data_IF_866546788340
#
_entry.id   IF_866546788340
#
_cell.length_a   1.000
_cell.length_b   1.000
_cell.length_c   1.000
_cell.angle_alpha   90.00
_cell.angle_beta   90.00
_cell.angle_gamma   90.00
#
_symmetry.space_group_name_H-M   'P 1'
#
loop_
_entity.id
_entity.type
_entity.pdbx_description
1 polymer ?
#
# COMPACT_ATOMS: atom_id res chain seq x y z
N UNK A 1 19.34 15.28 14.18
CA UNK A 1 19.37 15.85 12.83
C UNK A 1 18.03 15.37 12.09
N UNK A 2 17.60 16.14 11.43
CA UNK A 2 16.49 15.66 10.57
C UNK A 2 16.41 14.68 9.53
N UNK A 3 16.32 13.18 9.37
CA UNK A 3 16.42 12.84 8.07
C UNK A 3 16.19 13.11 6.81
N UNK A 4 15.35 13.55 6.52
CA UNK A 4 14.97 14.28 5.37
C UNK A 4 16.54 15.31 4.92
N UNK A 5 16.88 15.96 6.07
CA UNK A 5 18.66 16.74 5.20
C UNK A 5 19.75 16.04 5.52
N UNK A 6 19.64 15.07 5.59
CA UNK A 6 20.56 13.90 5.38
C UNK A 6 20.55 13.35 3.70
N UNK A 7 19.67 13.76 3.36
CA UNK A 7 19.56 12.92 1.90
C UNK A 7 19.09 11.20 1.79
N UNK A 8 18.74 11.02 2.99
CA UNK A 8 18.29 9.28 3.27
C UNK A 8 16.61 9.11 3.06
N UNK A 9 16.69 9.65 1.82
CA UNK A 9 15.21 9.20 1.15
C UNK A 9 15.35 7.76 0.40
N UNK A 10 14.37 7.00 0.30
CA UNK A 10 14.40 5.63 -0.48
C UNK A 10 12.39 5.91 -0.67
N UNK A 11 12.91 4.58 -1.83
CA UNK A 11 11.65 4.08 -2.66
C UNK A 11 11.22 2.59 -1.86
N UNK A 12 9.82 2.29 -1.39
CA UNK A 12 9.80 0.97 -0.69
C UNK A 12 9.22 0.38 -1.17
N UNK A 13 9.43 -0.66 -2.32
CA UNK A 13 8.96 -1.54 -3.81
C UNK A 13 7.69 -2.49 -2.77
N UNK A 14 6.68 -2.73 -3.23
CA UNK A 14 5.52 -4.09 -2.84
C UNK A 14 4.93 -3.69 -4.34
N UNK A 15 4.23 -5.52 -3.98
CA UNK A 15 3.04 -5.55 -5.10
C UNK A 15 1.95 -4.82 -4.39
N UNK A 16 1.93 -4.65 -3.57
CA UNK A 16 0.66 -3.37 -2.83
C UNK A 16 1.00 -3.79 -1.62
N UNK A 17 -0.29 -3.18 -0.30
CA UNK A 17 0.00 -3.22 0.90
C UNK A 17 -1.71 -3.65 1.80
N UNK A 18 -1.48 -4.00 2.73
CA UNK A 18 -2.98 -4.68 3.43
C UNK A 18 -3.26 -3.96 4.42
N UNK A 19 -4.40 -3.44 4.06
CA UNK A 19 -4.92 -2.84 5.65
C UNK A 19 -6.32 -3.48 6.29
N UNK A 20 -6.47 -3.22 7.72
CA UNK A 20 -7.95 -3.93 7.59
C UNK A 20 -9.18 -2.85 8.07
N UNK A 21 -9.88 -3.00 7.70
CA UNK A 21 -11.14 -2.48 8.21
C UNK A 21 -11.71 -3.01 9.16
N UNK A 22 -12.22 -1.94 10.28
CA UNK A 22 -12.82 -2.38 11.09
C UNK A 22 -14.13 -2.41 11.36
N UNK A 23 -15.37 -3.12 11.42
CA UNK A 23 -16.60 -3.12 11.13
C UNK A 23 -17.55 -4.09 12.40
N UNK A 24 -18.40 -3.57 13.13
CA UNK A 24 -18.84 -4.08 14.63
C UNK A 24 -17.78 -5.41 15.58
N UNK A 25 -16.71 -5.24 15.27
CA UNK A 25 -15.47 -5.89 15.96
C UNK A 25 -15.05 -7.35 15.07
N UNK A 26 -15.42 -6.99 14.03
CA UNK A 26 -14.90 -8.41 12.97
C UNK A 26 -13.41 -6.91 12.26
N UNK A 27 -12.71 -7.67 11.37
CA UNK A 27 -11.53 -7.05 10.48
C UNK A 27 -11.85 -7.41 9.28
N UNK A 28 -12.16 -7.36 8.28
CA UNK A 28 -11.82 -7.27 7.16
C UNK A 28 -10.59 -6.92 5.95
N UNK A 29 -9.61 -7.92 5.93
CA UNK A 29 -8.47 -7.31 5.37
C UNK A 29 -8.85 -7.07 3.82
N UNK A 30 -8.29 -6.07 3.44
CA UNK A 30 -8.49 -5.24 1.71
C UNK A 30 -6.80 -5.26 1.30
N UNK A 31 -6.79 -5.93 -0.02
CA UNK A 31 -5.45 -5.72 -0.53
C UNK A 31 -5.54 -4.52 -1.32
N UNK A 32 -4.67 -3.56 -1.22
CA UNK A 32 -4.57 -2.02 -1.85
C UNK A 32 -3.03 -2.15 -2.71
N UNK A 33 -3.03 -1.76 -4.38
CA UNK A 33 -2.25 -1.54 -4.86
C UNK A 33 -2.47 -0.59 -6.58
N UNK A 34 -1.59 0.01 -7.00
CA UNK A 34 -2.07 0.67 -7.87
C UNK A 34 -2.83 0.06 -9.09
N UNK A 35 -3.64 0.64 -9.61
CA UNK A 35 -4.26 0.40 -10.93
C UNK A 35 -3.34 -0.22 -11.88
N UNK A 36 -3.77 -1.94 -11.91
CA UNK A 36 -3.00 -2.46 -13.30
C UNK A 36 -3.27 -2.06 -15.00
N UNK A 37 -2.64 -2.01 -15.60
CA UNK A 37 -2.78 -1.71 -17.00
C UNK A 37 -3.05 -3.13 -17.79
N UNK A 38 -4.43 -3.01 -18.68
CA UNK A 38 -4.33 -4.52 -19.14
C UNK A 38 -3.50 -4.37 -20.31
N UNK A 39 -2.17 -4.52 -20.24
CA UNK A 39 -1.28 -4.40 -21.49
C UNK A 39 -1.25 -5.42 -22.05
N UNK A 40 -2.44 -6.03 -22.88
CA UNK A 40 -1.95 -7.66 -23.50
C UNK A 40 -0.51 -8.09 -24.06
N UNK A 41 0.23 -8.66 -23.58
CA UNK A 41 1.23 -9.34 -24.49
C UNK A 41 1.17 -9.30 -25.87
N UNK A 42 0.16 -8.32 -26.58
CA UNK A 42 0.09 -7.92 -27.79
C UNK A 42 1.06 -7.29 -29.16
N UNK A 43 2.22 -6.41 -28.16
CA UNK A 43 3.27 -5.92 -28.57
C UNK A 43 4.09 -6.56 -28.55
N UNK A 44 4.84 -7.06 -29.67
CA UNK A 44 5.81 -7.56 -29.88
C UNK A 44 7.01 -6.79 -29.91
N UNK A 45 7.37 -5.90 -28.29
CA UNK A 45 8.36 -5.45 -27.79
C UNK A 45 8.77 -6.38 -26.90
N UNK A 46 9.84 -6.27 -27.23
CA UNK A 46 11.04 -7.21 -26.19
C UNK A 46 10.78 -6.81 -24.29
N UNK A 47 10.13 -5.92 -23.96
CA UNK A 47 10.19 -5.60 -22.83
C UNK A 47 8.61 -6.56 -21.95
N UNK A 48 9.04 -7.19 -21.30
CA UNK A 48 7.92 -7.24 -20.27
C UNK A 48 7.48 -6.60 -19.39
N UNK A 49 6.84 -5.78 -19.58
CA UNK A 49 5.88 -4.58 -18.50
C UNK A 49 5.83 -4.73 -17.31
N UNK A 50 5.44 -6.47 -16.84
CA UNK A 50 5.37 -6.55 -15.49
C UNK A 50 4.16 -5.78 -14.67
N UNK A 51 4.08 -5.98 -13.55
CA UNK A 51 3.30 -6.14 -12.60
C UNK A 51 3.45 -4.57 -11.80
N UNK A 52 2.80 -3.58 -12.34
CA UNK A 52 3.14 -2.32 -11.74
C UNK A 52 3.04 -2.26 -10.14
N UNK A 53 4.56 -2.14 -9.96
CA UNK A 53 4.73 -2.34 -8.28
C UNK A 53 3.88 -0.75 -7.50
N UNK A 54 3.57 -1.13 -6.42
CA UNK A 54 3.47 0.15 -5.40
C UNK A 54 5.08 0.60 -4.96
N UNK A 55 4.95 2.37 -5.22
CA UNK A 55 6.29 2.84 -4.87
C UNK A 55 5.99 3.83 -3.77
N UNK A 56 6.30 3.56 -2.48
CA UNK A 56 5.93 4.41 -1.55
C UNK A 56 7.10 4.60 -0.45
N UNK A 57 7.05 6.45 -0.74
CA UNK A 57 7.75 6.95 0.22
C UNK A 57 8.72 6.91 1.81
N UNK A 58 9.91 6.62 1.36
CA UNK A 58 10.76 6.16 2.90
C UNK A 58 11.73 6.70 2.84
N UNK A 59 11.95 6.80 4.51
CA UNK A 59 13.61 7.60 4.76
C UNK A 59 13.95 5.54 5.21
N UNK A 60 15.54 6.28 5.39
CA UNK A 60 16.54 5.15 5.81
C UNK A 60 17.48 6.03 6.65
N UNK A 61 17.97 4.97 7.89
CA UNK A 61 19.18 5.19 8.08
C UNK A 61 20.11 3.64 8.37
N UNK A 62 21.55 4.16 8.51
CA UNK A 62 22.48 2.95 8.71
C UNK A 62 23.42 3.26 9.76
N UNK A 63 22.68 2.03 10.84
CA UNK A 63 23.32 1.68 12.26
C UNK A 63 24.44 0.68 12.39
N UNK A 64 25.36 1.30 12.58
CA UNK A 64 26.55 0.41 12.65
C UNK A 64 26.86 -0.29 14.30
N UNK A 65 27.10 -1.59 14.64
CA UNK A 65 27.03 -2.84 16.03
C UNK A 65 28.29 -1.84 16.26
N UNK A 66 28.04 -1.11 17.82
CA UNK A 66 29.95 -0.97 18.25
C UNK A 66 30.86 -1.96 18.43
N UNK A 67 30.16 -3.48 18.62
CA UNK A 67 31.55 -4.40 18.57
C UNK A 67 31.84 -4.52 17.59
N UNK A 68 31.34 -3.72 16.04
CA UNK A 68 32.43 -4.42 14.96
C UNK A 68 31.46 -5.34 14.08
N UNK A 69 31.21 -4.97 12.96
CA UNK A 69 30.63 -5.59 12.32
C UNK A 69 29.72 -4.79 11.06
N UNK A 70 29.16 -5.77 10.07
CA UNK A 70 28.55 -4.95 9.19
C UNK A 70 27.54 -4.14 9.29
N UNK A 71 26.97 -2.98 8.43
CA UNK A 71 26.66 -1.28 8.54
C UNK A 71 25.20 -2.25 8.86
N UNK A 72 23.92 -2.43 9.53
CA UNK A 72 22.63 -2.56 8.98
C UNK A 72 21.94 -1.23 8.41
N UNK A 73 21.38 -1.42 7.93
CA UNK A 73 20.26 -0.91 7.22
C UNK A 73 18.46 -0.49 7.16
N UNK A 74 18.14 0.20 8.17
CA UNK A 74 16.20 0.36 8.17
C UNK A 74 15.77 1.35 7.85
N UNK A 75 14.73 1.37 7.25
CA UNK A 75 13.95 1.79 6.74
C UNK A 75 12.56 2.17 7.44
N UNK A 76 11.87 3.30 7.13
CA UNK A 76 10.51 3.33 7.25
C UNK A 76 9.36 3.84 6.58
N UNK A 77 8.45 3.53 6.11
CA UNK A 77 7.53 4.10 5.34
C UNK A 77 6.69 5.27 5.42
N UNK A 78 7.24 6.46 5.08
CA UNK A 78 5.91 7.63 5.57
C UNK A 78 4.99 7.45 5.11
N UNK A 79 3.71 7.91 6.27
CA UNK A 79 2.30 8.11 6.15
C UNK A 79 1.65 9.41 5.68
N UNK A 80 0.24 9.78 5.17
CA UNK A 80 -0.21 10.41 5.13
C UNK A 80 -1.05 10.12 5.40
N UNK A 81 -2.58 11.23 5.20
CA UNK A 81 -3.89 10.65 5.52
C UNK A 81 -4.49 10.27 4.67
N UNK A 82 -5.39 9.15 5.01
CA UNK A 82 -6.08 8.44 3.81
C UNK A 82 -6.85 9.47 2.65
N UNK A 83 -6.89 8.91 1.28
CA UNK A 83 -7.71 9.38 0.28
C UNK A 83 -8.81 9.20 0.42
N UNK A 84 -10.20 9.54 -0.18
CA UNK A 84 -11.67 9.38 -0.29
C UNK A 84 -11.57 8.01 -0.76
N UNK A 85 -10.88 7.13 -1.40
CA UNK A 85 -10.87 5.96 -2.24
C UNK A 85 -10.34 4.69 -0.49
N UNK A 86 -9.63 5.20 0.45
CA UNK A 86 -9.60 4.44 1.59
C UNK A 86 -9.73 5.02 2.67
N UNK A 87 -10.54 6.16 3.12
CA UNK A 87 -11.19 6.69 4.24
C UNK A 87 -12.28 5.94 5.08
N UNK A 88 -12.75 5.11 4.34
CA UNK A 88 -13.59 4.12 4.94
C UNK A 88 -13.12 2.85 5.18
N UNK A 89 -11.74 2.73 5.46
CA UNK A 89 -10.91 1.64 5.36
C UNK A 89 -9.89 1.95 6.67
N UNK A 90 -9.59 2.78 6.63
CA UNK A 90 -8.26 3.36 7.70
C UNK A 90 -8.30 5.21 7.67
N UNK A 91 -8.15 5.74 8.31
CA UNK A 91 -7.33 7.19 8.32
C UNK A 91 -6.19 7.74 7.81
N UNK A 92 -5.49 6.38 7.37
CA UNK A 92 -3.70 6.65 7.26
C UNK A 92 -3.92 6.44 5.79
N UNK A 93 -2.84 6.21 5.08
CA UNK A 93 -2.34 5.79 3.75
C UNK A 93 -0.50 5.73 3.66
N UNK A 94 -0.18 4.69 3.26
CA UNK A 94 1.66 5.22 2.54
C UNK A 94 1.42 6.73 1.83
N UNK A 95 2.44 6.89 1.92
CA UNK A 95 3.07 8.37 0.73
C UNK A 95 3.70 8.04 -0.34
N UNK A 96 2.59 7.65 -1.37
CA UNK A 96 2.62 6.56 -2.84
C UNK A 96 3.18 7.81 -3.81
N UNK A 97 4.12 7.47 -4.26
CA UNK A 97 5.24 8.18 -5.19
C UNK A 97 4.77 7.45 -6.26
N UNK A 98 3.60 8.22 -7.32
CA UNK A 98 2.81 8.02 -8.76
C UNK A 98 3.82 8.65 -9.52
N UNK A 99 4.10 7.54 -10.91
CA UNK A 99 5.16 8.28 -11.96
C UNK A 99 6.93 7.90 -11.18
N UNK A 100 7.62 7.66 -12.72
CA UNK A 100 8.59 7.80 -12.52
C UNK A 100 9.50 9.33 -12.11
N UNK A 101 8.60 10.26 -12.71
CA UNK A 101 8.99 11.51 -12.27
C UNK A 101 9.11 11.76 -10.63
N UNK A 102 8.32 11.36 -10.19
CA UNK A 102 7.53 11.76 -8.46
C UNK A 102 9.05 10.62 -8.14
N UNK A 103 9.09 9.03 -8.39
CA UNK A 103 10.27 8.62 -7.80
C UNK A 103 12.22 9.55 -7.89
N UNK A 104 12.09 10.18 -9.45
CA UNK A 104 13.52 10.34 -9.50
C UNK A 104 13.50 11.41 -8.54
N UNK A 105 12.31 12.34 -8.45
CA UNK A 105 12.63 13.77 -7.57
C UNK A 105 12.63 13.29 -6.21
N UNK A 106 11.91 12.31 -5.68
CA UNK A 106 12.57 11.76 -4.43
C UNK A 106 13.85 11.24 -4.24
N UNK A 107 14.26 10.50 -4.86
CA UNK A 107 15.26 9.94 -5.06
C UNK A 107 16.59 10.80 -5.40
N UNK A 108 16.55 11.61 -6.22
CA UNK A 108 17.55 12.93 -6.14
C UNK A 108 17.74 13.60 -5.38
N UNK A 109 18.36 13.53 -3.77
CA UNK A 109 19.10 14.20 -2.98
C UNK A 109 19.81 15.04 -3.28
N UNK A 110 20.97 14.84 -4.60
CA UNK A 110 21.66 15.67 -4.63
C UNK A 110 21.06 17.26 -5.62
N UNK A 111 19.81 16.97 -5.82
CA UNK A 111 19.42 18.43 -6.58
C UNK A 111 18.18 18.94 -6.19
N UNK A 112 17.45 17.43 -5.82
CA UNK A 112 16.03 18.53 -5.21
C UNK A 112 16.49 18.52 -3.38
N UNK A 113 15.53 19.85 -3.10
CA UNK A 113 16.30 20.11 -1.68
C UNK A 113 15.00 19.21 -0.76
N UNK A 114 15.22 19.45 0.90
CA UNK A 114 14.25 18.45 1.30
C UNK A 114 13.21 19.41 1.09
N UNK A 115 12.36 20.61 1.08
CA UNK A 115 11.72 21.34 0.50
C UNK A 115 10.64 20.46 -0.32
N UNK A 116 11.04 20.97 -1.31
CA UNK A 116 10.39 20.24 -2.24
C UNK A 116 10.03 18.41 -2.52
N UNK A 117 10.98 17.97 -2.13
CA UNK A 117 10.73 16.87 -1.81
C UNK A 117 9.68 16.13 -0.82
N UNK A 118 9.49 16.93 -0.10
CA UNK A 118 8.00 17.05 1.39
C UNK A 118 6.77 17.43 0.37
N UNK A 119 7.03 18.07 -0.69
CA UNK A 119 5.57 18.01 -1.68
C UNK A 119 5.06 17.16 -2.37
N UNK A 120 5.49 15.62 -2.54
CA UNK A 120 5.44 14.65 -3.03
C UNK A 120 4.77 13.93 -1.93
N UNK A 121 4.90 13.88 -0.81
CA UNK A 121 4.23 13.55 0.32
C UNK A 121 2.92 14.30 0.74
N UNK A 122 1.51 13.53 -0.35
CA UNK A 122 0.41 13.96 -0.24
C UNK A 122 -0.73 12.75 -0.43
N UNK A 123 -1.76 12.20 -0.20
CA UNK A 123 -2.35 11.17 -0.69
C UNK A 123 -2.70 11.33 -2.13
N UNK A 124 -2.26 10.10 -2.72
CA UNK A 124 -3.15 9.94 -4.05
C UNK A 124 -4.69 9.08 -4.17
N UNK A 125 -5.57 9.26 -5.22
CA UNK A 125 -6.18 8.72 -5.98
C UNK A 125 -6.49 7.31 -6.42
N UNK A 126 -5.02 7.04 -6.74
CA UNK A 126 -4.98 6.62 -7.91
C UNK A 126 -4.18 4.84 -7.39
N UNK A 127 -5.45 4.35 -6.84
CA UNK A 127 -5.37 3.01 -6.24
C UNK A 127 -6.56 2.70 -6.38
N UNK A 128 -6.36 0.89 -6.70
CA UNK A 128 -7.16 0.01 -6.40
C UNK A 128 -6.73 -0.58 -5.23
N UNK A 129 -8.25 -1.55 -5.15
CA UNK A 129 -8.23 -2.00 -3.88
C UNK A 129 -9.36 -3.34 -3.96
N UNK A 130 -9.38 -4.64 -3.17
CA UNK A 130 -10.03 -5.32 -3.11
C UNK A 130 -10.11 -6.22 -1.71
N UNK A 131 -11.32 -6.69 -0.93
CA UNK A 131 -10.87 -8.13 -0.04
C UNK A 131 -10.45 -9.04 -0.57
N UNK A 132 -9.55 -9.32 0.52
CA UNK A 132 -9.08 -10.60 0.80
C UNK A 132 -9.48 -11.66 2.11
N UNK A 133 -8.55 -12.80 2.11
CA UNK A 133 -9.33 -14.08 3.09
C UNK A 133 -8.13 -13.01 4.27
N UNK A 134 -9.30 -13.79 5.49
CA UNK A 134 -8.22 -14.22 6.81
C UNK A 134 -7.02 -14.62 7.16
N UNK A 135 -6.77 -14.95 5.76
CA UNK A 135 -5.66 -16.06 5.52
C UNK A 135 -4.40 -15.03 6.09
N UNK A 136 -4.33 -13.94 5.36
CA UNK A 136 -3.18 -12.78 5.54
C UNK A 136 -3.15 -12.45 7.08
N UNK A 137 -4.01 -12.67 8.12
CA UNK A 137 -3.53 -12.57 9.40
C UNK A 137 -2.23 -13.20 9.68
N UNK A 138 -2.24 -14.17 9.68
CA UNK A 138 -1.01 -15.01 9.96
C UNK A 138 0.11 -14.63 9.08
N UNK A 139 1.38 -13.99 9.62
CA UNK A 139 2.53 -13.24 8.46
C UNK A 139 3.37 -14.50 8.06
N UNK A 140 3.24 -15.82 8.84
CA UNK A 140 4.22 -16.84 8.40
C UNK A 140 3.07 -17.29 6.93
N UNK A 141 2.03 -17.08 6.50
CA UNK A 141 1.41 -17.32 5.32
C UNK A 141 2.06 -16.61 4.31
N UNK A 142 2.70 -17.34 3.47
CA UNK A 142 3.52 -16.59 1.77
C UNK A 142 2.79 -17.38 0.64
N UNK A 143 1.68 -17.35 0.29
CA UNK A 143 1.38 -17.66 -0.69
C UNK A 143 0.22 -17.03 -1.31
N UNK A 144 0.13 -17.72 -2.93
CA UNK A 144 -0.93 -16.44 -3.48
C UNK A 144 -2.39 -16.08 -2.93
N UNK A 145 -2.92 -17.44 -2.33
CA UNK A 145 -4.36 -16.80 -1.70
C UNK A 145 -4.57 -15.60 -0.77
N UNK A 146 -3.70 -15.21 -0.37
CA UNK A 146 -2.85 -13.51 0.61
C UNK A 146 -3.35 -12.63 -0.16
N UNK A 147 -3.64 -12.51 -1.59
CA UNK A 147 -3.96 -11.12 -2.25
C UNK A 147 -4.72 -11.94 -3.52
N UNK A 148 -5.46 -12.79 -3.38
CA UNK A 148 -6.72 -13.24 -4.33
C UNK A 148 -7.92 -12.60 -3.58
N UNK A 149 -9.02 -11.83 -4.82
CA UNK A 149 -9.87 -11.09 -4.18
C UNK A 149 -10.96 -12.40 -3.92
N UNK A 150 -11.71 -11.85 -2.67
CA UNK A 150 -12.89 -12.75 -2.35
C UNK A 150 -14.27 -11.77 -2.59
N UNK A 151 -14.74 -12.83 -2.32
CA UNK A 151 -16.46 -12.50 -2.55
C UNK A 151 -17.33 -11.98 -0.49
N UNK A 152 -17.25 -10.43 -0.60
CA UNK A 152 -17.63 -10.50 0.75
C UNK A 152 -19.20 -10.96 0.51
N UNK A 153 -19.47 -11.86 1.63
CA UNK A 153 -20.71 -12.56 1.60
C UNK A 153 -21.72 -11.51 2.26
N UNK A 154 -22.68 -11.22 1.60
CA UNK A 154 -23.91 -10.67 1.83
C UNK A 154 -24.77 -10.67 3.21
N UNK A 155 -24.57 -10.62 4.38
CA UNK A 155 -25.34 -10.74 5.35
C UNK A 155 -26.81 -10.65 4.91
N UNK A 156 -27.42 -11.32 4.83
CA UNK A 156 -28.91 -11.32 4.38
C UNK A 156 -29.61 -10.62 5.85
N UNK A 157 -30.00 -10.10 5.76
CA UNK A 157 -30.80 -9.09 6.55
C UNK A 157 -31.90 -9.90 6.17
N UNK A 158 -32.07 -10.94 7.92
CA UNK A 158 -33.38 -11.79 7.68
C UNK A 158 -34.12 -10.90 8.19
N UNK A 159 -35.17 -10.29 7.31
CA UNK A 159 -35.91 -10.02 7.14
C UNK A 159 -37.15 -10.83 7.31
N UNK A 160 -37.39 -11.48 8.56
CA UNK A 160 -38.90 -12.34 9.43
C UNK A 160 -39.83 -11.52 8.50
N UNK A 161 -40.27 -12.11 7.20
CA UNK A 161 -41.73 -12.12 6.97
C UNK A 161 -42.71 -12.83 7.95
N UNK A 162 -43.17 -12.20 8.81
CA UNK A 162 -44.43 -13.17 9.88
C UNK A 162 -45.59 -13.02 8.99
N UNK A 163 -45.67 -13.71 8.10
CA UNK A 163 -47.07 -14.13 8.04
C UNK A 163 -48.49 -14.26 8.96
N UNK A 164 -48.60 -13.98 9.22
CA UNK A 164 -49.92 -14.09 9.84
C UNK A 164 -51.05 -14.42 9.19
N UNK A 165 -51.26 -15.31 8.88
CA UNK A 165 -52.42 -16.12 8.67
C UNK A 165 -53.70 -16.27 9.60
N UNK A 166 -54.40 -15.25 9.40
CA UNK A 166 -55.82 -15.33 9.96
C UNK A 166 -56.52 -15.80 9.50
N UNK A 167 -57.43 -16.84 10.08
CA UNK A 167 -58.76 -17.84 9.54
C UNK A 167 -60.00 -17.27 8.97
#
# INVERSE_FOLDING_TARGET
MDPFVKGQRCVVLADGFYEWQRQHGEKQPYFIYFPQTCEKEEAGGEEWAGRRLLTMAGLFDSWRPPCGGEALYTYTVITVEASKAMDWIHDRMPAILDGEEAVRMWLDYGEIPAMEAVKLIRPTESIALHPVSTVVNNSRNDFLECIKPIELGVKKVGVLFICFANS
#
